data_IF_774311750006
#
_entry.id   IF_774311750006
#
_cell.length_a   1.000
_cell.length_b   1.000
_cell.length_c   1.000
_cell.angle_alpha   90.00
_cell.angle_beta   90.00
_cell.angle_gamma   90.00
#
_symmetry.space_group_name_H-M   'P 1'
#
loop_
_entity.id
_entity.type
_entity.pdbx_description
1 polymer ?
#
# COMPACT_ATOMS: atom_id res chain seq x y z
N UNK A 1 -9.08 -34.45 -76.04
CA UNK A 1 -8.36 -33.79 -75.56
C UNK A 1 -9.29 -32.59 -74.27
N UNK A 2 -8.37 -32.53 -73.22
CA UNK A 2 -8.44 -31.68 -72.38
C UNK A 2 -9.43 -31.77 -70.91
N UNK A 3 -9.81 -32.11 -70.00
CA UNK A 3 -8.36 -31.74 -69.17
C UNK A 3 -9.41 -31.92 -67.77
N UNK A 4 -8.97 -32.47 -66.62
CA UNK A 4 -8.93 -33.12 -65.42
C UNK A 4 -8.68 -31.39 -64.85
N UNK A 5 -9.75 -30.30 -63.84
CA UNK A 5 -9.15 -29.92 -62.67
C UNK A 5 -9.95 -30.49 -61.22
N UNK A 6 -8.98 -31.39 -60.59
CA UNK A 6 -9.44 -31.54 -59.23
C UNK A 6 -8.75 -30.74 -58.46
N UNK A 7 -10.10 -29.81 -57.31
CA UNK A 7 -9.14 -28.90 -56.35
C UNK A 7 -8.69 -29.34 -55.23
N UNK A 8 -7.42 -29.59 -55.14
CA UNK A 8 -7.21 -29.90 -53.44
C UNK A 8 -7.43 -28.20 -52.40
N UNK A 9 -8.22 -28.73 -51.63
CA UNK A 9 -8.17 -27.64 -50.44
C UNK A 9 -7.28 -27.91 -49.31
N UNK A 10 -5.58 -27.22 -49.29
CA UNK A 10 -4.93 -26.90 -48.64
C UNK A 10 -5.73 -26.36 -46.89
N UNK A 11 -6.09 -27.04 -46.28
CA UNK A 11 -6.21 -26.78 -44.80
C UNK A 11 -5.41 -26.38 -44.27
N UNK A 12 -4.73 -24.83 -43.74
CA UNK A 12 -3.67 -24.43 -43.16
C UNK A 12 -3.81 -25.01 -41.82
N UNK A 13 -3.22 -25.79 -40.96
CA UNK A 13 -3.89 -25.73 -39.39
C UNK A 13 -2.99 -24.61 -39.17
N UNK A 14 -3.84 -23.73 -38.13
CA UNK A 14 -3.60 -22.60 -37.57
C UNK A 14 -3.40 -23.31 -35.70
N UNK A 15 -1.78 -23.13 -36.08
CA UNK A 15 -1.48 -22.90 -34.51
C UNK A 15 -1.44 -22.36 -33.31
N UNK A 16 -2.61 -22.38 -32.50
CA UNK A 16 -2.91 -21.68 -31.66
C UNK A 16 -1.64 -22.07 -30.45
N UNK A 17 -0.55 -21.43 -30.22
CA UNK A 17 0.26 -21.47 -29.53
C UNK A 17 -0.22 -20.49 -28.32
N UNK A 18 -0.83 -21.16 -27.00
CA UNK A 18 -1.43 -20.49 -26.07
C UNK A 18 -0.18 -20.03 -24.95
N UNK A 19 0.07 -18.64 -25.36
CA UNK A 19 1.33 -17.88 -24.17
C UNK A 19 0.08 -17.83 -23.10
N UNK A 20 0.96 -19.04 -22.04
CA UNK A 20 0.90 -18.25 -20.46
C UNK A 20 0.61 -17.21 -19.83
N UNK A 21 0.09 -17.06 -19.13
CA UNK A 21 0.61 -15.34 -18.64
C UNK A 21 1.25 -15.22 -17.12
N UNK A 22 2.23 -14.47 -17.20
CA UNK A 22 3.06 -14.84 -16.15
C UNK A 22 3.11 -13.70 -15.29
N UNK A 23 1.67 -13.36 -14.89
CA UNK A 23 1.00 -13.12 -13.76
C UNK A 23 0.80 -13.86 -12.75
N UNK A 24 1.11 -15.31 -12.90
CA UNK A 24 0.72 -16.07 -11.96
C UNK A 24 1.60 -16.64 -10.71
N UNK A 25 2.78 -16.62 -11.05
CA UNK A 25 4.30 -16.29 -10.21
C UNK A 25 4.15 -15.56 -9.23
N UNK A 26 4.27 -14.40 -9.64
CA UNK A 26 4.42 -13.37 -8.25
C UNK A 26 3.31 -13.67 -7.31
N UNK A 27 2.31 -13.50 -7.58
CA UNK A 27 0.46 -13.73 -6.53
C UNK A 27 1.09 -15.08 -5.47
N UNK A 28 1.29 -16.22 -6.61
CA UNK A 28 1.49 -17.41 -5.69
C UNK A 28 2.49 -17.07 -5.09
N UNK A 29 3.77 -15.98 -4.90
CA UNK A 29 4.92 -15.88 -4.53
C UNK A 29 4.49 -15.37 -2.84
N UNK A 30 3.52 -14.21 -3.07
CA UNK A 30 3.32 -13.75 -1.69
C UNK A 30 2.46 -14.15 -1.02
N UNK A 31 1.73 -15.10 -1.63
CA UNK A 31 0.50 -16.15 -0.76
C UNK A 31 1.19 -17.17 0.06
N UNK A 32 2.34 -17.58 -0.53
CA UNK A 32 3.02 -19.10 -0.12
C UNK A 32 4.28 -18.08 1.33
N UNK A 33 4.70 -17.10 0.57
CA UNK A 33 5.50 -16.30 1.82
C UNK A 33 4.55 -15.75 3.03
N UNK A 34 3.09 -15.34 2.67
CA UNK A 34 2.21 -14.76 4.14
C UNK A 34 1.88 -16.12 4.88
N UNK A 35 1.42 -17.08 4.18
CA UNK A 35 1.23 -18.89 4.92
C UNK A 35 2.44 -18.80 6.03
N UNK A 36 3.57 -18.64 5.55
CA UNK A 36 4.96 -18.95 6.40
C UNK A 36 5.37 -17.91 7.61
N UNK A 37 4.53 -16.52 6.96
CA UNK A 37 4.37 -15.43 7.98
C UNK A 37 3.61 -15.61 9.47
N UNK A 38 2.27 -15.80 8.71
CA UNK A 38 1.64 -16.22 9.92
C UNK A 38 1.83 -17.02 10.99
N UNK A 39 2.49 -17.94 10.66
CA UNK A 39 2.93 -18.85 11.37
C UNK A 39 4.00 -18.73 11.96
N UNK A 40 4.59 -17.86 11.57
CA UNK A 40 6.24 -17.45 12.39
C UNK A 40 5.75 -16.17 13.48
N UNK A 41 4.68 -15.34 12.94
CA UNK A 41 4.67 -13.72 13.14
C UNK A 41 3.54 -13.25 14.42
N UNK A 42 2.44 -14.27 14.04
CA UNK A 42 1.29 -13.85 14.84
C UNK A 42 1.73 -14.17 16.56
N UNK A 43 2.48 -14.88 16.98
CA UNK A 43 3.11 -14.96 18.08
C UNK A 43 4.34 -13.77 18.91
N UNK A 44 4.28 -13.00 17.92
CA UNK A 44 5.82 -11.62 18.47
C UNK A 44 4.81 -10.78 18.91
N UNK A 45 5.78 -10.65 20.12
CA UNK A 45 5.76 -9.71 20.63
C UNK A 45 5.80 -8.61 20.27
N UNK A 46 4.57 -7.13 20.55
CA UNK A 46 4.56 -5.82 19.72
C UNK A 46 5.97 -5.85 19.26
N UNK A 47 6.69 -4.84 19.88
CA UNK A 47 8.11 -4.68 19.68
C UNK A 47 9.04 -5.53 18.31
N UNK A 48 8.57 -6.93 18.48
CA UNK A 48 9.24 -7.45 17.24
C UNK A 48 8.42 -7.32 15.80
N UNK A 49 6.85 -7.29 16.45
CA UNK A 49 6.06 -7.51 15.10
C UNK A 49 6.11 -6.34 14.30
N UNK A 50 6.25 -4.71 14.97
CA UNK A 50 5.86 -3.25 14.60
C UNK A 50 7.13 -2.30 14.99
N UNK A 51 8.08 -3.00 15.38
CA UNK A 51 9.28 -1.76 15.67
C UNK A 51 10.17 -2.04 15.34
N UNK A 52 10.07 -3.61 15.31
CA UNK A 52 11.77 -4.47 14.30
C UNK A 52 11.86 -4.59 12.80
N UNK A 53 12.74 -3.69 12.29
CA UNK A 53 13.28 -3.78 10.75
C UNK A 53 13.34 -5.02 10.58
N UNK A 54 13.06 -5.46 9.33
CA UNK A 54 13.22 -7.32 9.26
C UNK A 54 12.30 -7.94 9.66
N UNK A 55 11.60 -7.77 10.34
CA UNK A 55 10.20 -8.80 11.22
C UNK A 55 9.35 -8.41 11.00
N UNK A 56 8.18 -9.36 10.99
CA UNK A 56 6.80 -8.96 11.42
C UNK A 56 6.31 -9.19 10.06
N UNK A 57 5.18 -8.41 9.59
CA UNK A 57 4.62 -7.55 8.52
C UNK A 57 5.80 -7.13 7.55
N UNK A 58 7.13 -6.15 8.15
CA UNK A 58 7.84 -6.15 7.32
C UNK A 58 8.88 -6.60 6.19
N UNK A 59 8.68 -8.11 6.98
CA UNK A 59 8.99 -9.05 5.62
C UNK A 59 8.16 -9.24 3.95
N UNK A 60 6.50 -9.16 4.35
CA UNK A 60 6.05 -9.43 3.72
C UNK A 60 5.86 -7.72 2.81
N UNK A 61 6.03 -6.74 2.95
CA UNK A 61 6.04 -5.03 2.38
C UNK A 61 7.84 -5.12 1.70
N UNK A 62 8.77 -5.64 2.33
CA UNK A 62 9.99 -5.93 1.67
C UNK A 62 10.03 -6.96 0.30
N UNK A 63 9.43 -8.00 0.83
CA UNK A 63 9.15 -8.70 -0.47
C UNK A 63 8.06 -8.12 -1.58
N UNK A 64 7.36 -6.83 -1.29
CA UNK A 64 6.63 -5.86 -2.75
C UNK A 64 5.37 -7.02 -2.41
N UNK A 65 4.65 -7.67 -1.20
CA UNK A 65 3.81 -8.31 -0.69
C UNK A 65 2.86 -7.38 -0.02
N UNK A 66 2.49 -6.10 0.00
CA UNK A 66 1.55 -5.35 0.76
C UNK A 66 0.36 -5.57 1.02
N UNK A 67 -0.85 -6.16 0.15
CA UNK A 67 -1.57 -6.65 0.31
C UNK A 67 -1.60 -7.48 1.51
N UNK A 68 -0.64 -8.95 1.95
CA UNK A 68 -0.24 -9.54 2.56
C UNK A 68 0.11 -9.25 3.73
N UNK A 69 0.96 -8.00 3.67
CA UNK A 69 1.68 -7.19 4.67
C UNK A 69 0.73 -6.97 5.66
N UNK A 70 -0.50 -6.29 5.05
CA UNK A 70 -1.67 -5.22 5.66
C UNK A 70 -2.64 -6.84 6.68
N UNK A 71 -3.02 -7.41 5.60
CA UNK A 71 -3.57 -9.17 6.44
C UNK A 71 -3.07 -9.61 7.09
N UNK A 72 -1.62 -9.53 7.35
CA UNK A 72 -0.78 -10.33 7.99
C UNK A 72 -0.98 -8.98 9.64
N UNK A 73 -1.14 -7.72 9.51
CA UNK A 73 -1.21 -6.80 10.75
C UNK A 73 -2.43 -7.11 11.26
N UNK A 74 -3.83 -7.42 10.63
CA UNK A 74 -5.11 -7.43 10.86
C UNK A 74 -5.36 -8.65 11.69
N UNK A 75 -4.69 -9.79 11.32
CA UNK A 75 -4.79 -10.75 11.91
C UNK A 75 -4.10 -11.17 13.14
N UNK A 76 -2.76 -9.97 13.12
CA UNK A 76 -1.74 -9.91 14.56
C UNK A 76 -2.98 -9.29 15.24
N UNK A 77 -3.41 -7.75 14.93
CA UNK A 77 -4.39 -7.40 15.77
C UNK A 77 -5.86 -7.97 16.50
N UNK A 78 -5.89 -8.40 15.31
CA UNK A 78 -7.26 -9.93 15.90
C UNK A 78 -6.74 -10.70 16.99
N UNK A 79 -5.62 -11.33 16.90
CA UNK A 79 -5.24 -12.10 17.85
C UNK A 79 -4.86 -11.51 18.80
N UNK A 80 -4.48 -10.55 19.39
CA UNK A 80 -3.78 -9.57 19.98
C UNK A 80 -4.59 -8.93 21.17
N UNK A 81 -5.73 -8.43 20.11
CA UNK A 81 -6.90 -7.34 21.16
C UNK A 81 -6.46 -6.20 20.91
N UNK A 82 -5.30 -5.58 20.02
CA UNK A 82 -5.22 -4.04 20.39
C UNK A 82 -5.81 -3.17 19.42
N UNK A 83 -5.91 -1.52 19.85
CA UNK A 83 -6.01 -0.92 19.22
C UNK A 83 -4.86 0.38 18.99
N UNK A 84 -3.74 -0.05 18.65
CA UNK A 84 -2.52 0.63 18.51
C UNK A 84 -2.74 1.08 17.34
N UNK A 85 -2.60 2.72 17.17
CA UNK A 85 -2.59 3.83 16.03
C UNK A 85 -1.72 3.34 14.90
N UNK A 86 -0.33 3.02 15.36
CA UNK A 86 0.98 2.32 14.29
C UNK A 86 0.28 1.78 13.48
N UNK A 87 -0.20 0.59 14.20
CA UNK A 87 -0.88 -0.63 13.18
C UNK A 87 -1.70 -0.61 12.26
N UNK A 88 -2.88 0.64 12.68
CA UNK A 88 -3.27 1.14 11.75
C UNK A 88 -2.47 1.56 10.24
N UNK A 89 -1.94 2.67 11.00
CA UNK A 89 -1.28 3.45 9.89
C UNK A 89 -0.74 2.52 9.03
N UNK A 90 0.10 1.98 9.69
CA UNK A 90 1.00 0.86 8.78
C UNK A 90 -0.27 -0.05 7.52
N UNK A 91 -1.42 -0.70 8.21
CA UNK A 91 -2.64 -1.43 7.22
C UNK A 91 -2.74 0.12 6.49
N UNK A 92 -3.27 1.17 6.49
CA UNK A 92 -3.36 2.24 5.91
C UNK A 92 -2.22 2.32 4.69
N UNK A 93 -0.96 2.52 4.81
CA UNK A 93 -0.05 2.13 3.91
C UNK A 93 0.19 1.22 2.90
N UNK A 94 0.03 0.18 3.65
CA UNK A 94 0.22 -1.09 2.62
C UNK A 94 -1.04 -1.55 1.65
N UNK A 95 -2.08 -1.37 2.59
CA UNK A 95 -3.28 -1.30 1.74
C UNK A 95 -3.46 0.39 0.61
N UNK A 96 -2.86 1.22 0.87
CA UNK A 96 -3.12 2.20 -0.13
C UNK A 96 -1.68 1.31 -1.21
N UNK A 97 -0.72 1.27 -1.32
CA UNK A 97 0.27 0.52 -2.01
C UNK A 97 -0.19 -0.90 -3.08
N UNK A 98 -0.84 -1.83 -2.65
CA UNK A 98 -1.57 -2.33 -2.77
C UNK A 98 -2.93 -2.30 -4.10
N UNK A 99 -3.27 -0.91 -3.30
CA UNK A 99 -4.26 -0.48 -4.45
C UNK A 99 -5.77 -0.11 -3.90
N UNK A 100 -5.84 -0.80 -2.56
CA UNK A 100 -7.54 -1.15 -1.97
C UNK A 100 -7.62 0.29 -1.29
N UNK A 101 -7.84 1.72 -1.74
CA UNK A 101 -7.91 2.69 -1.77
C UNK A 101 -8.90 3.06 -0.78
N UNK A 102 -10.36 2.52 -0.58
CA UNK A 102 -11.23 2.16 0.47
C UNK A 102 -10.52 2.17 1.93
N UNK A 103 -10.00 0.60 1.86
CA UNK A 103 -9.57 -0.12 2.94
C UNK A 103 -8.54 0.91 3.43
N UNK A 104 -7.34 1.70 2.62
CA UNK A 104 -6.47 2.30 3.16
C UNK A 104 -6.99 3.82 3.88
N UNK A 105 -8.08 4.82 3.09
CA UNK A 105 -8.68 5.10 3.74
C UNK A 105 -9.24 5.16 5.43
N UNK A 106 -10.28 3.78 5.29
CA UNK A 106 -10.67 3.53 6.58
C UNK A 106 -9.41 3.31 7.44
N UNK A 107 -8.79 2.55 7.45
CA UNK A 107 -7.42 2.34 8.38
C UNK A 107 -6.67 3.77 8.56
N UNK A 108 -6.26 4.61 7.59
CA UNK A 108 -6.27 5.93 8.17
C UNK A 108 -6.76 6.90 9.10
N UNK A 109 -8.08 6.73 8.65
CA UNK A 109 -9.43 7.33 9.53
C UNK A 109 -9.14 6.66 11.36
N UNK A 110 -8.71 5.41 11.86
CA UNK A 110 -8.48 4.72 12.66
C UNK A 110 -7.31 5.12 13.45
N UNK A 111 -6.14 5.46 12.81
CA UNK A 111 -4.81 5.70 13.38
C UNK A 111 -4.95 7.46 13.52
N UNK A 112 -5.58 8.14 13.50
CA UNK A 112 -6.09 9.98 13.86
C UNK A 112 -6.21 9.55 15.33
N UNK A 113 -5.29 11.08 15.72
CA UNK A 113 -5.96 11.26 17.22
C UNK A 113 -6.74 12.17 17.61
N UNK A 114 -7.26 12.36 18.93
CA UNK A 114 -8.06 13.27 18.86
C UNK A 114 -8.37 14.70 18.87
N UNK A 115 -8.79 15.11 18.44
CA UNK A 115 -9.10 16.85 17.78
C UNK A 115 -8.29 17.57 18.89
N UNK A 116 -8.73 17.50 20.30
CA UNK A 116 -7.79 18.58 21.23
C UNK A 116 -6.11 17.76 21.59
N UNK A 117 -5.84 16.86 21.61
CA UNK A 117 -4.72 16.27 21.07
C UNK A 117 -3.48 16.72 19.75
N UNK A 118 -4.20 16.72 18.90
CA UNK A 118 -3.66 17.57 17.26
C UNK A 118 -3.53 18.95 17.51
N UNK A 119 -5.04 19.81 18.45
CA UNK A 119 -4.67 21.07 18.65
C UNK A 119 -3.16 21.24 19.13
N UNK A 120 -3.15 20.95 20.45
CA UNK A 120 -2.05 20.75 21.00
C UNK A 120 -0.70 20.69 20.97
N UNK A 121 -0.55 19.48 20.21
CA UNK A 121 0.52 18.70 19.90
C UNK A 121 1.54 19.90 18.16
N UNK A 122 2.75 19.84 18.82
CA UNK A 122 3.54 20.77 18.01
C UNK A 122 3.69 19.19 16.61
N UNK A 123 3.80 18.00 16.79
CA UNK A 123 3.56 17.32 15.88
C UNK A 123 2.33 17.07 15.25
N UNK A 124 2.37 17.50 13.71
CA UNK A 124 1.21 17.62 13.09
C UNK A 124 0.39 16.00 12.29
N UNK A 125 0.58 15.40 13.20
CA UNK A 125 -0.04 14.02 12.80
C UNK A 125 -1.21 13.99 12.04
N UNK A 126 -2.22 14.58 12.36
CA UNK A 126 -3.67 14.63 11.73
C UNK A 126 -3.41 15.16 10.29
N UNK A 127 -2.79 16.40 10.41
CA UNK A 127 -2.59 16.82 8.84
C UNK A 127 -1.67 15.88 8.07
N UNK A 128 -0.56 15.25 8.40
CA UNK A 128 -0.20 14.70 7.72
C UNK A 128 -1.08 13.21 7.34
N UNK A 129 -1.64 12.50 8.13
CA UNK A 129 -2.84 11.73 8.03
C UNK A 129 -3.92 11.59 6.87
N UNK A 130 -4.19 12.85 6.98
CA UNK A 130 -5.40 13.75 6.38
C UNK A 130 -4.60 14.31 4.78
N UNK A 131 -3.41 14.68 4.66
CA UNK A 131 -2.88 14.63 3.27
C UNK A 131 -2.99 13.42 2.62
N UNK A 132 -2.59 12.61 3.33
CA UNK A 132 -2.27 11.14 2.48
C UNK A 132 -4.23 10.83 2.10
N UNK A 133 -5.00 10.70 2.94
CA UNK A 133 -6.67 10.60 2.67
C UNK A 133 -6.98 11.33 1.62
N UNK A 134 -6.45 12.45 1.23
CA UNK A 134 -7.08 13.37 0.18
C UNK A 134 -6.09 12.91 -0.69
N UNK A 135 -5.05 13.02 -0.86
CA UNK A 135 -4.46 12.15 -2.00
C UNK A 135 -5.19 11.09 -2.91
N UNK A 136 -5.37 9.94 -1.50
CA UNK A 136 -6.03 8.56 -1.83
C UNK A 136 -7.75 8.77 -2.65
N UNK A 137 -8.08 10.22 -2.26
CA UNK A 137 -9.60 10.26 -2.65
C UNK A 137 -9.42 11.15 -3.71
N UNK A 138 -8.30 12.02 -4.33
CA UNK A 138 -7.63 12.73 -5.11
C UNK A 138 -8.32 14.24 -5.02
N UNK A 139 -8.23 14.43 -3.57
CA UNK A 139 -9.15 15.92 -3.31
C UNK A 139 -7.81 16.62 -3.04
N UNK A 140 -7.72 17.56 -4.24
CA UNK A 140 -6.55 18.50 -4.62
C UNK A 140 -6.80 19.62 -3.36
N UNK A 141 -7.61 20.47 -3.41
CA UNK A 141 -7.98 20.90 -2.71
C UNK A 141 -7.63 20.89 -0.60
N UNK A 142 -7.91 19.49 -0.12
CA UNK A 142 -8.02 19.25 0.90
C UNK A 142 -6.12 18.91 1.11
N UNK A 143 -5.40 17.91 -0.04
CA UNK A 143 -4.18 17.86 -0.05
C UNK A 143 -3.34 19.16 0.38
N UNK A 144 -3.68 20.35 -0.02
CA UNK A 144 -2.87 20.98 -0.35
C UNK A 144 -2.95 21.98 1.20
N UNK A 145 -4.41 22.07 1.55
CA UNK A 145 -4.36 22.40 2.96
C UNK A 145 -3.63 21.89 4.01
N UNK A 146 -4.22 20.85 3.52
CA UNK A 146 -2.88 19.74 4.89
C UNK A 146 -1.39 19.84 4.81
N UNK A 147 -0.59 19.80 3.45
CA UNK A 147 0.58 20.00 3.19
C UNK A 147 1.10 21.58 3.72
N UNK A 148 0.19 22.50 3.39
CA UNK A 148 0.80 23.73 3.74
C UNK A 148 0.30 23.92 5.55
N UNK A 149 -0.14 23.12 5.90
CA UNK A 149 0.20 22.96 7.89
C UNK A 149 1.54 22.59 7.99
N UNK A 150 1.70 21.30 7.46
CA UNK A 150 3.01 20.66 7.75
C UNK A 150 4.12 21.46 7.15
N UNK A 151 4.14 22.53 6.02
CA UNK A 151 5.12 23.19 5.51
C UNK A 151 5.17 24.14 6.92
N UNK A 152 4.15 25.01 7.03
CA UNK A 152 4.75 26.04 8.18
C UNK A 152 4.49 25.30 9.38
N UNK A 153 4.62 24.04 9.85
CA UNK A 153 5.28 23.55 11.09
C UNK A 153 6.39 22.26 10.99
N UNK A 154 7.14 22.88 9.95
CA UNK A 154 8.52 21.67 9.48
C UNK A 154 8.93 21.65 10.57
N UNK A 155 9.65 23.31 11.00
CA UNK A 155 10.76 23.47 12.12
C UNK A 155 10.17 23.35 13.47
N UNK A 156 8.82 23.11 13.63
CA UNK A 156 8.45 22.81 14.70
C UNK A 156 8.80 21.37 15.49
N UNK A 157 9.14 20.81 14.88
CA UNK A 157 8.68 19.26 15.38
C UNK A 157 9.59 18.37 13.75
N UNK A 158 10.78 17.51 14.27
CA UNK A 158 11.60 16.62 12.87
C UNK A 158 10.66 15.87 12.29
N UNK A 159 9.81 14.79 13.01
CA UNK A 159 8.54 14.87 12.69
C UNK A 159 7.78 15.26 11.44
N UNK A 160 7.45 16.57 11.60
CA UNK A 160 6.91 17.47 10.26
C UNK A 160 7.43 16.85 9.16
N UNK A 161 8.69 17.62 9.29
CA UNK A 161 9.82 18.03 7.77
C UNK A 161 9.86 16.37 7.52
N UNK A 162 9.86 15.38 7.83
CA UNK A 162 9.82 14.03 7.14
C UNK A 162 8.63 13.83 6.82
N UNK A 163 7.78 13.83 7.44
CA UNK A 163 6.55 13.77 6.91
C UNK A 163 5.84 15.19 5.84
N UNK A 164 6.33 16.00 5.99
CA UNK A 164 6.47 16.82 5.04
C UNK A 164 7.00 16.62 3.69
N UNK A 165 8.30 15.93 3.79
CA UNK A 165 9.35 14.82 2.41
C UNK A 165 8.21 13.88 2.05
N UNK A 166 7.59 13.20 2.53
CA UNK A 166 6.81 11.97 2.04
C UNK A 166 5.71 12.98 1.27
N UNK A 167 4.69 13.88 2.01
CA UNK A 167 3.81 14.40 1.45
C UNK A 167 4.01 15.11 -0.06
N UNK A 168 5.36 15.63 -0.38
CA UNK A 168 5.92 16.37 -1.29
C UNK A 168 6.18 14.84 -2.14
N UNK A 169 6.42 14.02 -2.18
CA UNK A 169 6.65 12.72 -3.16
C UNK A 169 5.41 12.67 -3.71
N UNK A 170 3.94 12.73 -2.64
CA UNK A 170 2.65 12.18 -3.21
C UNK A 170 2.26 13.37 -4.10
N UNK A 171 2.48 14.70 -3.76
CA UNK A 171 2.33 15.67 -4.31
C UNK A 171 3.07 15.60 -5.99
N UNK A 172 3.94 15.21 -5.98
CA UNK A 172 4.72 15.46 -7.21
C UNK A 172 4.12 13.92 -8.37
N UNK A 173 3.46 12.94 -7.50
CA UNK A 173 2.42 11.89 -8.00
C UNK A 173 1.22 12.40 -7.73
N UNK A 174 0.75 13.52 -8.08
CA UNK A 174 -0.99 13.87 -7.36
C UNK A 174 -1.85 12.91 -9.10
N UNK A 175 -2.61 12.61 -8.59
CA UNK A 175 -3.37 11.83 -9.49
C UNK A 175 -2.96 10.43 -10.12
N UNK A 176 -2.05 9.77 -9.98
CA UNK A 176 -1.52 8.81 -9.49
C UNK A 176 -2.13 7.53 -8.79
N UNK A 177 -1.45 6.54 -8.91
CA UNK A 177 -1.36 5.73 -7.49
C UNK A 177 -0.18 5.98 -6.52
N UNK A 178 -0.86 5.80 -5.39
CA UNK A 178 0.31 5.78 -4.14
C UNK A 178 1.44 5.20 -4.22
N UNK A 179 1.17 3.95 -4.71
CA UNK A 179 2.72 3.60 -5.12
C UNK A 179 3.69 4.12 -5.97
N UNK A 180 3.00 4.14 -7.08
CA UNK A 180 3.66 5.17 -8.54
C UNK A 180 4.34 6.48 -7.79
N UNK A 181 3.43 7.12 -7.26
CA UNK A 181 4.14 8.53 -6.62
C UNK A 181 5.08 8.15 -5.86
N UNK A 182 5.32 7.05 -5.02
CA UNK A 182 6.56 6.22 -3.71
C UNK A 182 7.45 5.88 -4.43
N UNK A 183 7.69 5.35 -6.19
CA UNK A 183 8.17 4.61 -6.69
C UNK A 183 9.05 5.61 -7.51
N UNK A 184 8.85 7.22 -7.85
CA UNK A 184 9.17 7.96 -8.54
C UNK A 184 10.47 8.85 -8.69
N UNK A 185 11.30 8.50 -7.62
CA UNK A 185 12.52 8.53 -7.62
C UNK A 185 13.59 7.48 -7.09
#
# INVERSE_FOLDING_TARGET
MKSLLSLLLLVAAVDFTSATPAASSAASGCAALFRERVAADLDLPYDTFDQTEGHGFRILAAAGCPAEAADLIEAWIAKNKTTRRSLDWHIAQMRAEAGATEAAIAAARRSLISADEARTNAFKWNDYVLAVIAFLQRDRAAFDRHRDVLAAAADAHAGNAMNLRFIDRLEAGFGGSYAAALAAQ
#
